data_IF_334562947748
#
_entry.id   IF_334562947748
#
_cell.length_a   1.000
_cell.length_b   1.000
_cell.length_c   1.000
_cell.angle_alpha   90.00
_cell.angle_beta   90.00
_cell.angle_gamma   90.00
#
_symmetry.space_group_name_H-M   'P 1'
#
loop_
_entity.id
_entity.type
_entity.pdbx_description
1 polymer ?
#
# COMPACT_ATOMS: atom_id res chain seq x y z
N UNK A 1 8.23 5.00 6.35
CA UNK A 1 6.90 5.50 6.09
C UNK A 1 6.31 5.63 6.71
N UNK A 2 5.02 6.49 6.73
CA UNK A 2 3.98 6.89 7.96
C UNK A 2 2.75 5.83 7.81
N UNK A 3 2.35 4.62 8.60
CA UNK A 3 0.68 4.35 8.09
C UNK A 3 -0.08 4.37 8.74
N UNK A 4 -1.64 4.24 8.34
CA UNK A 4 -2.26 4.90 9.06
C UNK A 4 -3.97 4.12 8.19
N UNK A 5 -5.33 4.77 8.46
CA UNK A 5 -6.78 4.67 7.70
C UNK A 5 -6.75 3.45 8.30
N UNK A 6 -5.87 2.14 9.12
CA UNK A 6 -6.75 0.66 9.91
C UNK A 6 -7.52 1.01 10.64
N UNK A 7 -6.82 1.93 11.68
CA UNK A 7 -6.91 1.59 12.99
C UNK A 7 -7.59 2.86 14.23
N UNK A 8 -8.25 2.63 14.91
CA UNK A 8 -9.07 3.82 15.89
C UNK A 8 -8.27 4.15 17.03
N UNK A 9 -8.00 5.28 17.40
CA UNK A 9 -7.61 5.61 19.10
C UNK A 9 -7.65 4.64 20.37
N UNK A 10 -6.65 3.53 20.68
CA UNK A 10 -6.71 2.53 21.22
C UNK A 10 -6.65 1.37 20.71
N UNK A 11 -5.81 1.20 19.31
CA UNK A 11 -5.69 0.06 18.89
C UNK A 11 -6.77 -0.80 18.36
N UNK A 12 -8.04 0.18 18.04
CA UNK A 12 -9.21 -0.32 17.45
C UNK A 12 -9.51 -0.42 15.87
N UNK A 13 -8.91 -2.07 15.53
CA UNK A 13 -9.60 -1.92 13.95
C UNK A 13 -10.88 -1.78 13.42
N UNK A 14 -10.52 -0.36 12.21
CA UNK A 14 -11.74 -0.36 11.51
C UNK A 14 -12.81 -1.40 10.78
N UNK A 15 -13.72 -1.02 10.82
CA UNK A 15 -14.58 -2.35 9.64
C UNK A 15 -14.42 -1.53 8.31
N UNK A 16 -13.33 -2.21 7.20
CA UNK A 16 -13.46 -2.01 6.17
C UNK A 16 -14.39 -2.51 5.33
N UNK A 17 -14.42 -1.54 3.98
CA UNK A 17 -14.77 -2.28 2.77
C UNK A 17 -14.08 -3.38 1.87
N UNK A 18 -15.08 -4.34 1.10
CA UNK A 18 -13.66 -5.07 0.47
C UNK A 18 -12.87 -5.19 -0.01
N UNK A 19 -11.43 -6.31 -0.07
CA UNK A 19 -10.58 -5.43 -0.80
C UNK A 19 -10.44 -5.02 -2.52
N UNK A 20 -9.63 -4.24 -2.37
CA UNK A 20 -9.59 -3.86 -3.59
C UNK A 20 -8.29 -4.39 -4.56
N UNK A 21 -8.79 -5.00 -5.71
CA UNK A 21 -7.55 -5.43 -6.44
C UNK A 21 -5.92 -4.67 -6.48
N UNK A 22 -5.45 -4.62 -6.82
CA UNK A 22 -3.62 -4.46 -6.96
C UNK A 22 -3.29 -3.64 -8.50
N UNK A 23 -3.32 -2.42 -8.45
CA UNK A 23 -2.59 -1.32 -9.57
C UNK A 23 -1.54 -0.83 -9.35
N UNK A 24 -0.27 -1.58 -8.70
CA UNK A 24 0.71 -1.45 -8.72
C UNK A 24 1.48 -1.06 -9.45
N UNK A 25 0.92 -1.88 -10.93
CA UNK A 25 1.05 -1.60 -12.60
C UNK A 25 0.95 -0.65 -13.21
N UNK A 26 0.69 0.46 -12.49
CA UNK A 26 0.56 1.96 -12.87
C UNK A 26 1.60 2.62 -13.27
N UNK A 27 2.91 1.74 -13.35
CA UNK A 27 4.42 2.48 -13.50
C UNK A 27 4.71 3.52 -12.43
N UNK A 28 3.92 3.82 -11.37
CA UNK A 28 4.45 4.50 -10.52
C UNK A 28 5.42 4.36 -9.15
N UNK A 29 6.57 5.10 -9.34
CA UNK A 29 7.15 4.95 -8.12
C UNK A 29 6.17 5.39 -6.62
N UNK A 30 7.21 4.77 -5.77
CA UNK A 30 7.36 4.62 -4.39
C UNK A 30 8.07 5.91 -4.03
N UNK A 31 7.81 7.22 -4.72
CA UNK A 31 9.38 8.39 -4.05
C UNK A 31 8.47 8.82 -3.00
N UNK A 32 9.30 9.87 -1.85
CA UNK A 32 9.38 10.50 -1.12
C UNK A 32 7.75 11.45 -1.64
N UNK A 33 7.20 11.31 -0.49
CA UNK A 33 5.33 12.63 -0.52
C UNK A 33 4.54 11.53 -0.98
N UNK A 34 5.09 10.34 -2.02
CA UNK A 34 3.54 9.83 -2.49
C UNK A 34 2.79 8.69 -1.10
N UNK A 35 1.53 8.80 -1.83
CA UNK A 35 0.65 7.75 -0.91
C UNK A 35 0.45 6.10 -1.61
N UNK A 36 0.44 5.15 -0.54
CA UNK A 36 0.69 3.83 -1.13
C UNK A 36 -0.50 3.29 0.17
N UNK A 37 -1.00 2.13 -0.81
CA UNK A 37 -2.05 1.30 -0.34
C UNK A 37 -1.00 0.02 0.93
N UNK A 38 -1.61 0.38 1.91
CA UNK A 38 -1.12 -0.99 2.69
C UNK A 38 -1.83 -2.17 2.07
N UNK A 39 -1.06 -3.38 2.43
CA UNK A 39 -2.09 -4.63 1.54
C UNK A 39 -0.79 -5.82 2.58
N UNK A 40 -1.32 -6.97 3.09
CA UNK A 40 -1.19 -8.06 3.53
C UNK A 40 -0.52 -8.88 2.22
N UNK A 41 0.40 -10.10 2.81
CA UNK A 41 1.25 -10.88 1.51
C UNK A 41 -0.36 -10.92 0.49
N UNK A 42 -1.07 -11.32 0.50
CA UNK A 42 -2.21 -11.54 -0.93
C UNK A 42 -2.09 -10.14 -1.55
N UNK A 43 -1.88 -10.21 -2.63
CA UNK A 43 -1.74 -8.81 -3.41
C UNK A 43 -3.13 -8.31 -3.83
N UNK A 44 -4.35 -8.64 -3.41
CA UNK A 44 -5.14 -7.93 -3.47
C UNK A 44 -6.15 -8.00 -2.53
N UNK A 45 -5.52 -7.25 -1.09
CA UNK A 45 -6.01 -7.51 -0.21
C UNK A 45 -5.96 -5.92 0.56
N UNK A 46 -5.76 -5.40 -0.25
CA UNK A 46 -5.16 -4.11 0.49
C UNK A 46 -7.18 -2.99 0.39
N UNK A 47 -7.31 -2.85 1.46
CA UNK A 47 -8.55 -2.35 2.05
C UNK A 47 -8.59 -0.82 2.19
N UNK A 48 -8.55 0.12 3.22
CA UNK A 48 -8.78 1.18 3.90
C UNK A 48 -7.18 1.52 4.45
N UNK A 49 -5.62 0.25 4.53
CA UNK A 49 -4.73 1.15 5.10
C UNK A 49 -4.10 1.54 4.15
N UNK A 50 -3.44 2.67 3.94
CA UNK A 50 -2.68 3.36 3.63
C UNK A 50 -1.02 3.65 4.35
N UNK A 51 0.07 3.98 3.27
CA UNK A 51 1.19 4.87 3.87
C UNK A 51 1.55 6.31 3.10
N UNK A 52 2.60 6.68 3.81
CA UNK A 52 3.06 7.86 2.95
C UNK A 52 4.67 7.53 2.96
N UNK A 53 4.88 7.30 1.75
CA UNK A 53 6.64 7.66 1.79
C UNK A 53 7.29 8.34 2.15
N UNK A 54 8.06 8.86 3.16
CA UNK A 54 8.58 9.41 3.58
C UNK A 54 9.89 9.89 3.17
N UNK A 55 11.00 9.15 2.62
CA UNK A 55 11.52 9.07 2.16
C UNK A 55 11.36 8.30 0.49
N UNK A 56 12.65 8.01 -0.25
CA UNK A 56 12.41 7.53 -1.53
C UNK A 56 11.88 5.81 -1.24
N UNK A 57 11.79 5.24 -1.61
CA UNK A 57 11.57 3.95 -1.01
C UNK A 57 11.09 2.96 -2.23
N UNK A 58 12.40 2.66 -3.12
CA UNK A 58 12.88 1.82 -4.25
C UNK A 58 12.47 1.19 -4.47
N UNK A 59 12.82 0.02 -3.18
CA UNK A 59 12.10 -1.34 -2.62
C UNK A 59 11.05 -1.79 -2.91
N UNK A 60 10.06 -0.98 -2.24
CA UNK A 60 8.70 -0.65 -2.51
C UNK A 60 7.78 -1.00 -3.86
N UNK A 61 8.58 -0.50 -5.06
CA UNK A 61 8.44 -0.32 -6.45
C UNK A 61 7.68 -1.83 -7.10
N UNK A 62 6.92 -1.61 -7.98
CA UNK A 62 6.67 -3.23 -8.74
C UNK A 62 7.59 -3.58 -9.76
N UNK A 63 8.36 -4.44 -9.04
CA UNK A 63 9.08 -5.31 -10.52
C UNK A 63 8.49 -6.37 -11.14
N UNK A 64 7.70 -7.15 -10.71
CA UNK A 64 7.02 -7.69 -11.73
C UNK A 64 6.01 -8.63 -10.81
N UNK A 65 5.40 -9.29 -11.67
CA UNK A 65 4.04 -10.59 -11.36
C UNK A 65 4.31 -11.17 -9.92
N UNK A 66 5.28 -11.34 -9.55
CA UNK A 66 5.90 -12.46 -8.27
C UNK A 66 5.42 -11.74 -6.99
N UNK A 67 4.72 -12.70 -5.78
CA UNK A 67 4.70 -12.48 -4.56
C UNK A 67 5.19 -11.07 -3.80
N UNK A 68 6.71 -11.14 -4.04
CA UNK A 68 7.60 -10.01 -3.59
C UNK A 68 7.86 -8.80 -4.82
N UNK A 69 7.46 -9.19 -6.25
CA UNK A 69 7.65 -7.92 -6.98
C UNK A 69 6.31 -7.24 -7.33
N UNK A 70 4.84 -7.60 -6.85
CA UNK A 70 3.99 -7.05 -6.55
C UNK A 70 3.93 -5.79 -6.63
N UNK A 71 5.06 -5.41 -5.42
CA UNK A 71 5.40 -3.87 -4.76
C UNK A 71 4.17 -3.74 -3.98
N UNK A 72 3.52 -2.06 -4.31
CA UNK A 72 2.74 -1.65 -3.11
C UNK A 72 1.96 -0.50 -4.32
N UNK A 73 0.77 -0.59 -4.29
CA UNK A 73 0.00 0.25 -5.14
C UNK A 73 0.37 1.74 -4.62
N UNK A 74 0.24 2.57 -5.11
CA UNK A 74 -0.08 3.86 -5.54
C UNK A 74 -1.23 4.45 -5.56
N UNK A 75 -1.81 5.47 -4.73
CA UNK A 75 -2.78 6.22 -4.87
C UNK A 75 -2.62 7.66 -4.68
N UNK A 76 -2.13 8.01 -6.15
CA UNK A 76 -2.38 9.65 -6.50
C UNK A 76 -0.41 10.48 -5.73
#
# INVERSE_FOLDING_TARGET
>A
MIQGGGFEPGMKQKATKEPIKNEANNGLKNTRGTLAMARTQAPHSATAQFFINVVDNDFLNFSGESLQGWGYWRVC
#
